data_IF_343429421844
#
_entry.id   IF_343429421844
#
_cell.length_a   1.000
_cell.length_b   1.000
_cell.length_c   1.000
_cell.angle_alpha   90.00
_cell.angle_beta   90.00
_cell.angle_gamma   90.00
#
_symmetry.space_group_name_H-M   'P 1'
#
loop_
_entity.id
_entity.type
_entity.pdbx_description
1 polymer ?
#
# COMPACT_ATOMS: atom_id res chain seq x y z
N UNK A 1 18.16 17.30 2.29
CA UNK A 1 17.94 18.33 1.83
C UNK A 1 18.94 17.75 1.31
N UNK A 2 18.44 17.50 -0.09
CA UNK A 2 19.49 17.76 -1.31
C UNK A 2 19.77 18.74 -2.70
N UNK A 3 20.73 19.49 -1.85
CA UNK A 3 20.80 20.53 -3.03
C UNK A 3 21.60 20.31 -4.15
N UNK A 4 21.10 19.34 -5.07
CA UNK A 4 21.97 19.73 -6.27
C UNK A 4 22.68 18.47 -6.88
N UNK A 5 22.94 17.61 -6.05
CA UNK A 5 23.78 16.43 -6.05
C UNK A 5 23.16 15.16 -6.70
N UNK A 6 23.97 14.38 -7.64
CA UNK A 6 22.78 12.60 -7.62
C UNK A 6 23.09 12.19 -6.11
N UNK A 7 22.02 10.89 -6.01
CA UNK A 7 22.06 10.21 -5.07
C UNK A 7 23.00 8.99 -5.35
N UNK A 8 23.85 9.08 -4.76
CA UNK A 8 24.85 7.85 -5.31
C UNK A 8 24.34 6.47 -3.56
N UNK A 9 24.36 5.24 -4.20
CA UNK A 9 24.22 4.10 -3.69
C UNK A 9 25.63 3.99 -2.75
N UNK A 10 25.46 3.45 -1.12
CA UNK A 10 26.42 3.58 -0.31
C UNK A 10 27.19 2.75 -1.06
N UNK A 11 26.45 1.17 -0.88
CA UNK A 11 27.21 0.25 -1.44
C UNK A 11 28.34 0.27 -2.67
N UNK A 12 28.12 1.83 -3.25
CA UNK A 12 29.09 1.65 -4.95
C UNK A 12 30.07 2.61 -4.34
N UNK A 13 30.09 3.62 -2.81
CA UNK A 13 30.89 4.17 -2.36
C UNK A 13 32.25 4.01 -1.84
N UNK A 14 31.83 3.13 -0.36
CA UNK A 14 32.65 2.21 -0.66
C UNK A 14 32.05 0.97 0.47
N UNK A 15 32.64 -0.59 0.45
CA UNK A 15 32.34 -1.72 1.28
C UNK A 15 32.51 -1.57 2.70
N UNK A 16 33.64 -0.24 3.49
CA UNK A 16 33.51 -0.01 5.09
C UNK A 16 32.61 0.63 5.08
N UNK A 17 32.25 1.41 4.45
CA UNK A 17 30.92 2.23 5.21
C UNK A 17 29.65 1.57 4.96
N UNK A 18 29.50 1.17 3.74
CA UNK A 18 28.21 0.17 3.64
C UNK A 18 27.84 -1.20 5.26
N UNK A 19 29.50 -0.97 5.22
CA UNK A 19 29.25 -2.75 6.72
C UNK A 19 28.90 -1.15 7.72
N UNK A 20 29.66 -0.70 7.87
CA UNK A 20 29.35 -0.12 9.23
C UNK A 20 27.81 0.51 8.93
N UNK A 21 27.52 0.96 8.21
CA UNK A 21 26.19 1.54 8.01
C UNK A 21 25.22 -0.01 8.51
N UNK A 22 25.59 -0.62 7.69
CA UNK A 22 24.40 -2.08 8.27
C UNK A 22 24.17 -2.15 9.90
N UNK A 23 26.00 -2.71 10.02
CA UNK A 23 25.62 -2.88 11.67
C UNK A 23 24.78 -1.82 12.58
N UNK A 24 25.20 -0.42 12.35
CA UNK A 24 24.42 0.67 13.31
C UNK A 24 23.04 0.78 13.00
N UNK A 25 22.48 0.85 11.44
CA UNK A 25 21.29 0.28 11.57
C UNK A 25 20.61 -0.78 11.99
N UNK A 26 20.81 -1.93 11.94
CA UNK A 26 20.46 -3.17 12.73
C UNK A 26 20.41 -2.94 14.07
N UNK A 27 21.43 -2.45 14.98
CA UNK A 27 21.40 -2.15 16.59
C UNK A 27 19.93 -0.94 16.56
N UNK A 28 19.84 0.18 15.60
CA UNK A 28 18.84 0.72 15.76
C UNK A 28 17.62 0.77 15.34
N UNK A 29 17.06 -0.46 14.65
CA UNK A 29 15.75 -1.56 14.80
C UNK A 29 15.87 -2.24 15.37
N UNK A 30 16.95 -2.97 16.24
CA UNK A 30 16.62 -3.88 17.45
C UNK A 30 16.14 -2.99 18.72
N UNK A 31 16.53 -2.07 18.90
CA UNK A 31 16.70 -1.04 19.87
C UNK A 31 15.25 -0.53 19.99
N UNK A 32 14.90 0.06 18.45
CA UNK A 32 13.34 0.77 18.64
C UNK A 32 12.27 -0.43 18.19
N UNK A 33 12.82 -1.27 17.56
CA UNK A 33 11.93 -2.00 17.22
C UNK A 33 10.43 -2.10 16.16
N UNK A 34 11.42 -0.56 15.15
CA UNK A 34 10.35 -0.19 14.32
C UNK A 34 11.71 0.28 12.93
N UNK A 35 11.32 0.59 12.26
CA UNK A 35 11.89 1.32 11.11
C UNK A 35 12.38 2.42 11.50
N UNK A 36 13.45 2.99 11.43
CA UNK A 36 14.05 4.61 11.57
C UNK A 36 14.42 5.00 10.66
N UNK A 37 14.36 6.55 10.79
CA UNK A 37 15.28 7.29 9.78
C UNK A 37 16.49 7.57 10.15
N UNK A 38 17.74 7.09 9.58
CA UNK A 38 19.21 7.54 9.80
C UNK A 38 19.63 8.58 9.11
N UNK A 39 20.27 9.80 10.03
CA UNK A 39 21.16 10.69 8.90
C UNK A 39 22.95 10.38 9.75
N UNK A 40 23.14 10.31 8.67
CA UNK A 40 25.05 9.78 9.41
C UNK A 40 25.74 11.31 8.28
N UNK A 41 26.78 11.19 8.26
CA UNK A 41 27.89 11.57 8.07
C UNK A 41 29.26 10.74 7.86
N UNK A 42 30.08 10.93 6.75
CA UNK A 42 31.45 10.32 6.70
C UNK A 42 32.48 11.81 6.80
N UNK A 43 33.53 11.89 8.18
CA UNK A 43 34.08 13.12 8.12
C UNK A 43 35.99 12.15 8.41
N UNK A 44 36.73 12.83 7.44
CA UNK A 44 38.31 11.89 7.98
C UNK A 44 38.25 10.37 8.15
N UNK A 45 37.71 10.19 6.99
CA UNK A 45 37.32 8.85 7.17
C UNK A 45 36.62 7.66 8.21
N UNK A 46 36.14 8.70 9.06
CA UNK A 46 35.23 8.16 10.03
C UNK A 46 33.53 8.45 9.44
N UNK A 47 32.60 7.09 9.92
CA UNK A 47 31.39 7.50 9.79
C UNK A 47 30.82 7.82 11.42
N UNK A 48 29.86 8.72 10.99
CA UNK A 48 29.07 9.43 12.47
C UNK A 48 27.42 9.59 12.25
N UNK A 49 26.80 8.71 13.10
CA UNK A 49 25.69 8.86 13.14
C UNK A 49 25.46 9.91 13.90
N UNK A 50 24.92 10.71 12.70
CA UNK A 50 24.60 12.08 13.52
C UNK A 50 22.71 12.60 13.88
N UNK A 51 21.83 11.79 13.83
CA UNK A 51 20.60 11.76 13.85
C UNK A 51 19.92 10.22 13.67
N UNK A 52 19.17 9.90 14.47
CA UNK A 52 17.75 8.96 13.64
C UNK A 52 16.57 9.31 14.90
N UNK A 53 15.21 9.56 13.75
CA UNK A 53 14.58 9.39 13.92
C UNK A 53 13.13 8.98 13.73
N UNK A 54 11.59 9.10 14.07
CA UNK A 54 10.95 8.08 13.57
C UNK A 54 10.50 8.54 12.12
N UNK A 55 9.82 7.27 11.34
CA UNK A 55 9.63 7.72 10.11
C UNK A 55 7.68 8.04 9.92
N UNK A 56 8.23 9.58 9.48
CA UNK A 56 6.63 9.95 9.71
C UNK A 56 5.22 9.46 8.66
N UNK A 57 5.79 8.80 7.49
CA UNK A 57 4.86 8.03 7.19
C UNK A 57 5.51 6.42 6.84
N UNK A 58 5.25 5.66 7.68
CA UNK A 58 5.06 4.28 7.38
C UNK A 58 4.22 3.69 6.78
N UNK A 59 4.37 2.74 5.62
CA UNK A 59 3.48 1.62 5.12
C UNK A 59 3.39 0.54 6.01
N UNK A 60 2.44 0.22 6.16
CA UNK A 60 2.00 -1.11 7.04
C UNK A 60 2.30 -2.36 6.27
N UNK A 61 3.17 -2.79 5.16
CA UNK A 61 3.36 -3.62 4.88
C UNK A 61 5.34 -3.79 5.13
N UNK A 62 6.03 -2.45 5.55
CA UNK A 62 7.26 -2.25 5.76
C UNK A 62 7.40 -2.42 7.20
N UNK A 63 6.09 -1.70 7.88
CA UNK A 63 6.39 -2.38 9.26
C UNK A 63 6.10 -3.65 9.64
N UNK A 64 5.42 -4.26 9.36
CA UNK A 64 4.93 -5.34 9.37
C UNK A 64 6.33 -6.39 8.87
N UNK A 65 6.76 -6.52 8.12
CA UNK A 65 7.87 -6.73 7.49
C UNK A 65 9.17 -6.69 8.19
N UNK A 66 9.38 -5.52 8.82
CA UNK A 66 10.35 -5.31 9.83
C UNK A 66 10.10 -6.15 11.14
N UNK A 67 8.73 -6.35 11.78
CA UNK A 67 8.11 -7.11 13.32
C UNK A 67 8.22 -8.62 12.63
N UNK A 68 8.02 -9.20 11.45
CA UNK A 68 8.82 -10.17 11.24
C UNK A 68 10.17 -11.02 11.07
N UNK A 69 11.03 -9.92 10.82
CA UNK A 69 12.31 -10.20 10.33
C UNK A 69 12.85 -10.16 12.04
N UNK A 70 12.59 -8.84 12.50
CA UNK A 70 12.99 -9.09 13.94
C UNK A 70 12.56 -10.28 15.03
N UNK A 71 11.60 -10.69 14.68
CA UNK A 71 11.07 -11.98 15.64
C UNK A 71 11.33 -13.22 14.86
N UNK A 72 11.84 -13.14 13.56
CA UNK A 72 12.70 -14.68 12.86
C UNK A 72 13.67 -14.27 13.52
N UNK A 73 14.54 -13.61 13.71
CA UNK A 73 16.20 -13.03 14.23
C UNK A 73 15.81 -13.19 16.11
N UNK A 74 14.99 -13.57 16.46
CA UNK A 74 14.40 -13.72 18.17
C UNK A 74 14.98 -12.82 18.75
N UNK A 75 14.92 -11.21 18.20
CA UNK A 75 14.92 -9.95 18.73
C UNK A 75 13.49 -9.41 19.11
N UNK A 76 12.53 -9.84 19.28
CA UNK A 76 11.38 -9.91 19.97
C UNK A 76 10.57 -11.00 19.87
N UNK A 77 9.69 -11.07 20.96
CA UNK A 77 8.65 -12.34 21.30
C UNK A 77 7.84 -12.30 20.23
N UNK A 78 7.00 -14.03 19.56
CA UNK A 78 5.74 -14.05 19.49
C UNK A 78 4.50 -13.04 19.81
N UNK A 79 3.83 -12.86 21.39
CA UNK A 79 3.47 -12.03 22.21
C UNK A 79 3.53 -10.52 21.27
N UNK A 80 5.09 -10.09 21.37
CA UNK A 80 5.24 -8.96 20.84
C UNK A 80 4.55 -8.01 19.59
N UNK A 81 5.16 -9.69 18.59
CA UNK A 81 4.93 -9.48 17.80
C UNK A 81 3.22 -9.25 17.57
N UNK A 82 2.45 -10.17 17.71
CA UNK A 82 1.05 -10.18 17.89
C UNK A 82 0.38 -9.02 18.28
N UNK A 83 0.69 -8.40 19.46
CA UNK A 83 0.41 -7.34 20.53
C UNK A 83 0.55 -6.06 19.16
N UNK A 84 1.61 -5.94 18.52
CA UNK A 84 2.30 -4.68 17.84
C UNK A 84 1.69 -4.60 16.17
N UNK A 85 0.63 -5.70 15.80
CA UNK A 85 -0.06 -5.72 14.87
C UNK A 85 -1.94 -5.59 15.00
N UNK A 86 -1.96 -4.52 14.33
CA UNK A 86 -3.64 -3.84 14.74
C UNK A 86 -4.50 -4.62 13.79
N UNK A 87 -5.69 -4.84 13.91
CA UNK A 87 -6.31 -6.18 12.71
C UNK A 87 -6.49 -5.59 11.45
N UNK A 88 -6.93 -3.98 11.56
CA UNK A 88 -7.11 -3.09 9.96
C UNK A 88 -5.78 -2.84 9.66
N UNK A 89 -4.88 -3.28 10.13
CA UNK A 89 -3.15 -3.14 8.91
C UNK A 89 -3.20 -4.63 8.30
N UNK A 90 -3.79 -5.78 8.86
CA UNK A 90 -3.99 -6.98 8.50
C UNK A 90 -4.81 -6.77 6.75
N UNK A 91 -6.29 -5.77 6.66
CA UNK A 91 -6.87 -5.83 5.90
C UNK A 91 -6.55 -4.97 4.98
N UNK A 92 -5.40 -4.06 5.37
CA UNK A 92 -4.39 -3.30 4.40
C UNK A 92 -3.67 -4.06 3.10
N UNK A 93 -2.83 -5.12 4.28
CA UNK A 93 -1.92 -5.81 3.22
C UNK A 93 -2.48 -6.93 2.20
N UNK A 94 -4.13 -7.34 2.91
CA UNK A 94 -4.35 -8.36 1.54
C UNK A 94 -4.98 -7.32 1.12
N UNK A 95 -5.76 -6.26 0.81
CA UNK A 95 -6.26 -5.39 -0.56
C UNK A 95 -5.13 -4.33 -0.46
N UNK A 96 -5.27 -3.70 -1.78
CA UNK A 96 -4.06 -2.57 -2.41
C UNK A 96 -5.03 -1.31 -1.86
N UNK A 97 -4.21 -0.17 -1.78
CA UNK A 97 -3.87 1.04 -0.56
C UNK A 97 -3.49 1.86 -1.53
N UNK A 98 -4.11 3.14 -1.53
CA UNK A 98 -3.50 4.39 -2.35
C UNK A 98 -2.45 4.82 -1.43
N UNK A 99 -1.54 5.06 -1.95
CA UNK A 99 -0.13 5.83 -1.64
C UNK A 99 -0.52 7.01 -0.82
N UNK A 100 -0.69 7.16 0.51
CA UNK A 100 -0.37 8.79 1.05
C UNK A 100 -0.12 9.80 0.45
N UNK A 101 1.20 9.43 -0.33
CA UNK A 101 1.67 10.85 -1.07
C UNK A 101 0.99 10.95 -2.22
N UNK A 102 0.90 10.32 -2.93
CA UNK A 102 -0.13 10.28 -3.96
C UNK A 102 -1.22 10.73 -4.01
N UNK A 103 -2.17 10.48 -2.86
CA UNK A 103 -3.26 11.12 -2.44
C UNK A 103 -3.03 13.39 -2.27
N UNK A 104 -1.80 13.50 -1.63
CA UNK A 104 -2.05 15.43 -1.51
C UNK A 104 -1.67 15.76 -2.83
N UNK A 105 -1.53 15.00 -3.88
CA UNK A 105 -1.17 15.37 -5.21
C UNK A 105 -2.24 15.35 -6.22
N UNK A 106 -2.97 14.88 -6.16
CA UNK A 106 -4.14 14.56 -7.04
C UNK A 106 -5.44 14.94 -6.26
N UNK A 107 -6.28 15.65 -7.69
CA UNK A 107 -7.41 16.20 -6.89
C UNK A 107 -8.49 15.11 -6.61
N UNK A 108 -8.80 15.10 -5.65
CA UNK A 108 -10.17 14.51 -5.38
C UNK A 108 -11.04 14.67 -4.67
N UNK A 109 -12.25 13.63 -5.15
CA UNK A 109 -13.51 13.74 -4.56
C UNK A 109 -13.74 13.10 -3.28
N UNK A 110 -13.85 13.60 -2.38
CA UNK A 110 -14.44 12.92 -1.15
C UNK A 110 -15.60 12.74 -0.71
N UNK A 111 -16.21 11.17 -0.14
CA UNK A 111 -17.04 11.55 0.61
C UNK A 111 -17.55 9.87 -0.33
N UNK A 112 -19.39 9.86 0.33
CA UNK A 112 -19.75 8.56 -0.01
C UNK A 112 -19.58 7.64 1.57
N UNK A 113 -19.85 6.27 1.11
CA UNK A 113 -19.88 5.54 2.32
C UNK A 113 -18.91 3.77 1.95
N UNK A 114 -17.58 3.79 2.25
CA UNK A 114 -17.11 2.74 1.66
C UNK A 114 -17.52 1.36 1.97
N UNK A 115 -17.92 0.36 0.77
CA UNK A 115 -19.00 -0.41 0.71
C UNK A 115 -18.04 -1.75 1.15
N UNK A 116 -16.64 -1.76 0.79
CA UNK A 116 -15.40 -3.12 1.26
C UNK A 116 -13.68 -2.25 0.92
N UNK A 117 -13.27 -2.81 1.17
CA UNK A 117 -12.14 -2.27 1.73
C UNK A 117 -11.28 -2.67 0.34
N UNK A 118 -10.46 -1.54 -0.01
CA UNK A 118 -9.14 -1.88 -0.99
C UNK A 118 -9.64 -0.12 -2.12
N UNK A 119 -7.86 -0.92 -3.20
CA UNK A 119 -8.36 0.49 -4.17
C UNK A 119 -8.10 0.05 -5.74
N UNK A 120 -9.08 0.49 -6.27
CA UNK A 120 -8.79 0.05 -7.82
C UNK A 120 -8.65 1.39 -8.79
N UNK A 121 -7.64 0.69 -9.74
CA UNK A 121 -7.48 1.78 -11.18
C UNK A 121 -7.79 1.26 -11.95
N UNK A 122 -8.92 2.04 -12.99
CA UNK A 122 -9.66 1.53 -14.24
C UNK A 122 -10.37 2.58 -15.00
N UNK A 123 -10.35 2.01 -16.27
CA UNK A 123 -11.57 2.99 -17.25
C UNK A 123 -12.90 2.75 -16.71
N UNK A 124 -14.01 3.96 -16.84
CA UNK A 124 -14.94 3.97 -15.83
C UNK A 124 -16.07 3.47 -16.79
N UNK A 125 -16.92 2.79 -16.35
CA UNK A 125 -18.13 2.75 -17.42
C UNK A 125 -19.23 3.28 -16.43
N UNK A 126 -20.44 4.01 -17.41
CA UNK A 126 -21.74 4.09 -16.77
C UNK A 126 -22.96 3.01 -17.29
N UNK A 127 -22.29 2.14 -17.96
CA UNK A 127 -23.38 0.93 -18.25
C UNK A 127 -23.21 -0.36 -18.18
N UNK A 128 -23.78 -1.57 -17.31
CA UNK A 128 -23.43 -2.61 -17.60
C UNK A 128 -22.83 -3.52 -18.47
N UNK A 129 -23.92 -3.76 -19.60
CA UNK A 129 -23.58 -4.27 -21.11
C UNK A 129 -22.35 -3.47 -21.88
N UNK A 130 -21.95 -2.52 -21.54
CA UNK A 130 -21.10 -1.74 -22.65
C UNK A 130 -19.83 -1.74 -21.42
N UNK A 131 -19.81 -1.77 -20.26
CA UNK A 131 -18.59 -2.64 -19.17
C UNK A 131 -18.46 -4.14 -19.79
N UNK A 132 -19.48 -4.78 -20.09
CA UNK A 132 -19.35 -6.77 -20.25
C UNK A 132 -18.65 -6.62 -21.68
N UNK A 133 -19.17 -5.53 -22.61
CA UNK A 133 -18.43 -5.59 -24.05
C UNK A 133 -17.34 -5.70 -24.16
N UNK A 134 -16.60 -4.36 -23.33
CA UNK A 134 -15.75 -4.08 -23.48
C UNK A 134 -14.52 -5.11 -22.79
N UNK A 135 -14.54 -5.66 -21.70
CA UNK A 135 -14.05 -6.54 -21.39
C UNK A 135 -13.70 -7.99 -22.15
N UNK A 136 -14.81 -8.22 -22.21
CA UNK A 136 -14.78 -9.39 -23.93
C UNK A 136 -13.83 -9.17 -24.36
N UNK A 137 -13.76 -7.66 -25.37
CA UNK A 137 -13.10 -7.10 -26.35
C UNK A 137 -11.45 -7.06 -25.89
N UNK A 138 -11.21 -6.69 -24.32
CA UNK A 138 -10.03 -6.98 -23.65
C UNK A 138 -9.38 -8.60 -23.80
N UNK A 139 -9.64 -9.24 -23.09
CA UNK A 139 -9.75 -10.30 -23.24
C UNK A 139 -9.38 -11.07 -24.29
N UNK A 140 -10.22 -10.94 -25.59
CA UNK A 140 -9.91 -11.27 -26.80
C UNK A 140 -8.16 -10.87 -27.28
N UNK A 141 -8.69 -9.45 -27.31
CA UNK A 141 -7.32 -8.84 -28.14
C UNK A 141 -6.15 -8.25 -26.93
N UNK A 142 -5.61 -8.73 -25.82
CA UNK A 142 -4.70 -8.76 -24.66
C UNK A 142 -4.61 -7.71 -24.38
N UNK A 143 -6.00 -6.60 -24.27
CA UNK A 143 -6.25 -5.61 -23.68
C UNK A 143 -6.11 -4.88 -22.28
N UNK A 144 -6.39 -3.89 -21.62
CA UNK A 144 -6.75 -3.58 -20.36
C UNK A 144 -7.93 -3.63 -19.86
N UNK A 145 -8.02 -4.76 -18.77
CA UNK A 145 -8.82 -5.36 -18.18
C UNK A 145 -9.39 -4.15 -17.14
N UNK A 146 -8.68 -3.59 -16.66
CA UNK A 146 -8.99 -2.36 -15.63
C UNK A 146 -9.83 -1.44 -15.57
N UNK A 147 -11.27 -2.02 -15.32
CA UNK A 147 -12.45 -1.22 -15.27
C UNK A 147 -13.17 -0.94 -14.25
N UNK A 148 -13.85 0.18 -14.33
CA UNK A 148 -14.37 0.39 -12.97
C UNK A 148 -16.11 0.96 -13.52
N UNK A 149 -17.11 0.42 -12.44
CA UNK A 149 -18.69 0.02 -12.84
C UNK A 149 -19.37 1.25 -12.10
N UNK A 150 -19.74 2.40 -12.82
CA UNK A 150 -20.41 3.21 -11.85
C UNK A 150 -22.18 3.46 -12.12
N UNK A 151 -22.75 3.45 -11.65
CA UNK A 151 -24.39 3.18 -11.80
C UNK A 151 -25.22 3.96 -10.78
N UNK A 152 -26.37 4.32 -10.76
CA UNK A 152 -27.33 4.98 -9.70
C UNK A 152 -27.05 3.96 -8.94
N UNK A 153 -28.04 2.45 -9.07
CA UNK A 153 -27.90 1.44 -7.91
C UNK A 153 -27.91 0.54 -8.75
N UNK A 154 -27.89 -0.69 -8.11
CA UNK A 154 -26.84 -2.02 -8.73
C UNK A 154 -28.48 -2.84 -8.06
N UNK A 155 -28.17 -4.09 -9.33
CA UNK A 155 -29.49 -4.46 -9.19
C UNK A 155 -28.92 -6.16 -9.64
N UNK A 156 -29.94 -7.31 -9.62
CA UNK A 156 -29.04 -8.69 -9.82
C UNK A 156 -28.60 -9.10 -11.12
N UNK A 157 -29.00 -8.33 -11.78
CA UNK A 157 -28.46 -8.28 -13.58
C UNK A 157 -27.42 -7.59 -13.53
N UNK A 158 -26.54 -7.12 -12.82
CA UNK A 158 -25.44 -6.18 -13.12
C UNK A 158 -24.22 -7.25 -11.76
N UNK A 159 -24.52 -8.11 -11.46
CA UNK A 159 -23.49 -9.58 -10.64
C UNK A 159 -22.54 -9.31 -11.94
N UNK A 160 -22.55 -10.27 -12.82
CA UNK A 160 -21.98 -10.26 -13.82
C UNK A 160 -20.78 -9.34 -14.40
N UNK A 161 -21.58 -8.05 -14.34
CA UNK A 161 -20.19 -6.75 -14.40
C UNK A 161 -19.10 -6.58 -13.06
N UNK A 162 -20.40 -6.30 -11.67
CA UNK A 162 -19.32 -6.23 -10.54
C UNK A 162 -18.28 -7.61 -10.23
N UNK A 163 -18.42 -8.53 -10.74
CA UNK A 163 -17.53 -9.66 -10.78
C UNK A 163 -16.26 -9.58 -11.65
N UNK A 164 -16.49 -8.65 -12.81
CA UNK A 164 -15.30 -8.41 -13.16
C UNK A 164 -14.50 -7.20 -13.44
N UNK A 165 -15.16 -6.64 -12.42
CA UNK A 165 -15.08 -4.60 -12.14
C UNK A 165 -14.16 -4.74 -10.85
N UNK A 166 -12.59 -4.05 -11.78
CA UNK A 166 -11.99 -3.94 -10.82
C UNK A 166 -12.50 -3.37 -9.82
N UNK A 167 -13.44 -1.96 -9.04
CA UNK A 167 -13.74 -1.49 -8.29
C UNK A 167 -15.37 -0.86 -8.94
N UNK A 168 -16.58 -0.35 -8.33
CA UNK A 168 -17.83 -0.42 -8.31
C UNK A 168 -18.30 0.79 -7.60
N UNK A 169 -19.17 1.69 -8.45
CA UNK A 169 -19.36 2.79 -7.23
C UNK A 169 -20.75 3.22 -7.72
N UNK A 170 -21.14 3.18 -6.81
CA UNK A 170 -23.09 3.46 -6.73
C UNK A 170 -23.64 5.06 -6.31
N UNK A 171 -24.44 5.29 -6.67
CA UNK A 171 -24.51 7.04 -6.24
C UNK A 171 -25.79 6.37 -5.31
N UNK A 172 -26.37 5.86 -5.05
CA UNK A 172 -27.76 4.82 -4.02
C UNK A 172 -26.94 4.08 -3.23
N UNK A 173 -27.85 3.85 -2.23
CA UNK A 173 -27.31 2.72 -1.19
C UNK A 173 -25.99 2.96 -0.53
N UNK A 174 -25.92 1.99 0.74
CA UNK A 174 -25.28 1.76 1.95
C UNK A 174 -24.65 0.66 1.91
N UNK A 175 -23.81 0.23 3.06
CA UNK A 175 -23.15 -0.94 3.25
C UNK A 175 -23.58 -2.28 3.36
N UNK A 176 -24.79 -2.47 3.35
CA UNK A 176 -25.55 -3.32 3.03
C UNK A 176 -26.41 -3.55 1.58
N UNK A 177 -26.12 -2.52 1.40
CA UNK A 177 -26.86 -2.55 -0.83
C UNK A 177 -26.30 -3.77 -1.43
N UNK A 178 -26.93 -3.91 -2.19
CA UNK A 178 -27.03 -5.21 -3.18
C UNK A 178 -24.98 -4.97 -3.64
N UNK A 179 -24.80 -4.00 -4.21
CA UNK A 179 -23.37 -3.68 -4.80
C UNK A 179 -22.44 -4.28 -3.81
N UNK A 180 -21.85 -3.58 -2.64
CA UNK A 180 -21.37 -3.44 -1.41
C UNK A 180 -21.43 -5.36 -0.61
N UNK A 181 -22.78 -5.72 -0.86
CA UNK A 181 -22.71 -7.27 -0.62
C UNK A 181 -22.42 -8.22 -1.53
N UNK A 182 -21.95 -8.11 -3.10
CA UNK A 182 -21.89 -8.66 -3.94
C UNK A 182 -20.41 -8.26 -3.76
N UNK A 183 -19.79 -7.84 -4.02
CA UNK A 183 -18.65 -7.38 -3.62
C UNK A 183 -17.69 -7.89 -2.93
N UNK A 184 -18.25 -7.94 -1.45
CA UNK A 184 -17.35 -8.14 -0.55
C UNK A 184 -17.37 -9.93 -0.63
N UNK A 185 -18.18 -10.57 -1.14
CA UNK A 185 -18.59 -11.60 -1.34
C UNK A 185 -17.70 -12.36 -2.44
N UNK A 186 -17.63 -11.79 -3.56
CA UNK A 186 -16.60 -12.35 -4.51
C UNK A 186 -15.33 -11.94 -4.61
N UNK A 187 -14.85 -10.81 -3.15
CA UNK A 187 -13.36 -10.62 -2.74
C UNK A 187 -13.25 -9.12 -3.31
#
# INVERSE_FOLDING_TARGET
DFTGGKALDIKKIDKKYYDKFTQIAKKVEENFKEIRNIKFTIEEGDFWLVEQREVDEKSTQAQIKTLLDLNHNKKITDEFLINSIKPGQLNELLHPVIDPRTIKTIKSIKGGIAGSTGAAIGRVFFSTPKLLEEYKKAIMHGGDTNLILVLVSSYAEDVKAIEVAQGVVTCEGGFSSHAPVVARSLG
#
